data_IF_620660444143
#
_entry.id   IF_620660444143
#
_cell.length_a   1.000
_cell.length_b   1.000
_cell.length_c   1.000
_cell.angle_alpha   90.00
_cell.angle_beta   90.00
_cell.angle_gamma   90.00
#
_symmetry.space_group_name_H-M   'P 1'
#
loop_
_entity.id
_entity.type
_entity.pdbx_description
1 polymer ?
#
# COMPACT_ATOMS: atom_id res chain seq x y z
N UNK A 1 14.43 23.84 -11.52
CA UNK A 1 13.44 22.77 -12.22
C UNK A 1 13.09 22.63 -10.73
N UNK A 2 11.70 22.58 -10.45
CA UNK A 2 11.20 21.66 -9.40
C UNK A 2 10.27 20.50 -9.88
N UNK A 3 10.46 19.23 -8.78
CA UNK A 3 10.41 17.94 -8.55
C UNK A 3 8.82 17.62 -8.64
N UNK A 4 8.06 17.15 -9.21
CA UNK A 4 6.50 16.79 -9.18
C UNK A 4 6.29 16.37 -8.63
N UNK A 5 6.78 15.90 -7.57
CA UNK A 5 6.25 15.63 -5.91
C UNK A 5 5.98 16.97 -5.12
N UNK A 6 7.09 17.94 -5.16
CA UNK A 6 6.97 19.75 -4.67
C UNK A 6 5.82 20.08 -4.92
N UNK A 7 5.87 20.08 -6.75
CA UNK A 7 4.66 21.30 -7.27
C UNK A 7 3.62 20.40 -6.68
N UNK A 8 3.24 19.34 -6.84
CA UNK A 8 1.91 18.77 -6.29
C UNK A 8 1.69 18.58 -4.47
N UNK A 9 2.93 18.83 -3.78
CA UNK A 9 3.03 19.35 -2.40
C UNK A 9 2.83 17.78 -1.94
N UNK A 10 3.66 16.64 -2.71
CA UNK A 10 2.92 15.08 -2.05
C UNK A 10 4.23 14.77 -1.55
N UNK A 11 3.82 14.50 0.32
CA UNK A 11 4.50 14.32 1.02
C UNK A 11 4.59 12.43 1.37
N UNK A 12 4.09 11.86 1.04
CA UNK A 12 3.79 10.08 0.75
C UNK A 12 3.63 10.11 -0.63
N UNK A 13 4.33 9.09 -1.16
CA UNK A 13 4.27 8.48 -2.22
C UNK A 13 4.47 7.10 -2.44
N UNK A 14 3.54 6.40 -3.11
CA UNK A 14 3.86 4.92 -2.84
C UNK A 14 3.96 4.22 -4.50
N UNK A 15 5.05 3.63 -4.68
CA UNK A 15 4.60 3.10 -5.86
C UNK A 15 5.13 1.39 -6.01
N UNK A 16 4.29 0.52 -6.02
CA UNK A 16 4.11 -0.28 -6.94
C UNK A 16 4.88 -0.91 -8.50
N UNK A 17 5.54 -2.12 -8.80
CA UNK A 17 6.23 -2.53 -9.75
C UNK A 17 7.39 -1.69 -10.19
N UNK A 18 8.17 -1.30 -9.29
CA UNK A 18 9.41 -0.25 -9.49
C UNK A 18 10.53 -1.02 -10.47
N UNK A 19 10.79 -1.79 -10.32
CA UNK A 19 11.36 -2.92 -11.53
C UNK A 19 12.95 -2.45 -10.62
N UNK A 20 13.18 -1.95 -9.40
CA UNK A 20 14.39 -1.78 -9.06
C UNK A 20 15.29 -3.10 -8.34
N UNK A 21 16.69 -2.74 -9.21
CA UNK A 21 17.72 -3.84 -8.33
C UNK A 21 18.96 -3.18 -7.49
N UNK A 22 19.76 -4.10 -7.07
CA UNK A 22 20.81 -3.52 -6.73
C UNK A 22 21.90 -2.47 -6.92
N UNK A 23 21.67 -2.30 -8.16
CA UNK A 23 22.55 -1.55 -8.73
C UNK A 23 21.21 -0.41 -9.69
N UNK A 24 20.15 -0.60 -9.01
CA UNK A 24 19.05 0.90 -9.50
C UNK A 24 19.46 2.31 -8.71
N UNK A 25 19.79 3.25 -9.36
CA UNK A 25 19.88 4.10 -8.18
C UNK A 25 18.71 5.31 -7.98
N UNK A 26 18.25 5.75 -7.10
CA UNK A 26 17.35 6.17 -7.01
C UNK A 26 17.45 7.28 -5.81
N UNK A 27 16.99 8.72 -6.36
CA UNK A 27 17.21 9.59 -5.22
C UNK A 27 16.40 10.63 -5.58
N UNK A 28 15.53 11.33 -4.90
CA UNK A 28 14.76 12.51 -4.86
C UNK A 28 15.28 13.26 -3.59
N UNK A 29 15.89 15.02 -4.37
CA UNK A 29 16.02 15.68 -3.25
C UNK A 29 14.87 16.01 -2.19
N UNK A 30 15.48 16.46 -1.16
CA UNK A 30 14.45 15.99 0.21
C UNK A 30 13.26 15.48 0.21
N UNK A 31 13.69 13.90 -0.15
CA UNK A 31 13.01 13.09 -0.03
C UNK A 31 13.88 11.50 0.38
N UNK A 32 12.91 11.09 1.62
CA UNK A 32 13.56 9.79 1.83
C UNK A 32 12.76 8.74 1.12
N UNK A 33 13.47 7.43 0.59
CA UNK A 33 13.69 6.31 -0.03
C UNK A 33 13.71 5.28 0.38
N UNK A 34 12.60 4.36 0.58
CA UNK A 34 12.46 3.12 1.50
C UNK A 34 11.93 2.04 0.18
N UNK A 35 12.75 1.25 -0.30
CA UNK A 35 12.42 -0.14 -1.19
C UNK A 35 12.62 -1.64 -0.67
N UNK A 36 11.86 -2.34 -1.61
CA UNK A 36 11.94 -3.74 -1.23
C UNK A 36 12.23 -3.66 -3.23
N UNK A 37 13.46 -4.53 -3.04
CA UNK A 37 13.85 -5.48 -4.71
C UNK A 37 12.92 -6.77 -4.13
N UNK A 38 12.87 -7.27 -5.95
CA UNK A 38 13.00 -8.63 -5.70
C UNK A 38 14.32 -9.65 -5.36
N UNK A 39 13.76 -10.93 -4.95
CA UNK A 39 14.90 -11.21 -4.15
C UNK A 39 16.14 -11.52 -4.31
N UNK A 40 16.00 -12.29 -5.78
CA UNK A 40 16.99 -12.32 -6.80
C UNK A 40 17.87 -11.63 -7.43
N UNK A 41 17.24 -10.34 -7.40
CA UNK A 41 18.12 -8.55 -7.38
C UNK A 41 17.71 -8.34 -9.13
N UNK A 42 17.10 -9.54 -9.46
CA UNK A 42 16.16 -8.95 -10.61
C UNK A 42 15.12 -8.36 -10.62
N UNK A 43 14.74 -7.23 -11.94
CA UNK A 43 13.50 -6.20 -12.23
C UNK A 43 12.21 -7.10 -12.60
N UNK A 44 11.93 -8.06 -11.50
CA UNK A 44 10.44 -8.80 -11.60
C UNK A 44 9.60 -8.17 -10.98
N UNK A 45 9.53 -7.04 -10.11
CA UNK A 45 8.98 -6.13 -9.02
C UNK A 45 9.46 -5.32 -8.62
N UNK A 46 8.72 -5.13 -6.96
CA UNK A 46 9.36 -4.56 -5.98
C UNK A 46 8.42 -3.38 -5.42
N UNK A 47 8.64 -2.88 -4.44
CA UNK A 47 7.60 -1.83 -3.87
C UNK A 47 8.99 -0.74 -3.32
N UNK A 48 8.36 0.50 -3.60
CA UNK A 48 9.08 1.65 -3.20
C UNK A 48 7.73 2.86 -2.34
N UNK A 49 8.33 3.13 -1.09
CA UNK A 49 7.74 4.17 -0.40
C UNK A 49 8.83 5.19 -0.46
N UNK A 50 8.43 6.61 -0.82
CA UNK A 50 9.11 8.06 -0.84
C UNK A 50 8.46 9.05 -0.03
N UNK A 51 9.29 9.05 0.96
CA UNK A 51 8.25 10.36 2.16
C UNK A 51 9.36 11.62 2.09
N UNK A 52 8.94 12.88 2.13
CA UNK A 52 9.32 13.85 1.90
C UNK A 52 10.07 14.10 3.76
N UNK A 53 11.39 14.43 3.44
CA UNK A 53 12.19 14.02 4.35
C UNK A 53 12.03 15.14 6.08
N UNK A 54 10.96 16.47 5.74
CA UNK A 54 10.14 16.73 7.26
C UNK A 54 9.53 15.89 7.84
N UNK A 55 8.78 14.67 7.33
CA UNK A 55 7.78 13.89 7.72
C UNK A 55 8.79 12.86 8.87
N UNK A 56 8.65 12.99 10.61
CA UNK A 56 9.41 11.98 11.28
C UNK A 56 8.73 10.58 10.98
N UNK A 57 9.14 9.41 10.66
CA UNK A 57 9.76 8.04 10.41
C UNK A 57 10.58 6.94 11.05
N UNK A 58 10.25 5.82 10.69
CA UNK A 58 11.35 5.38 11.06
C UNK A 58 11.09 3.90 9.82
N UNK A 59 12.21 3.08 9.51
CA UNK A 59 11.86 2.21 8.44
C UNK A 59 11.90 0.75 9.21
N UNK A 60 11.17 0.26 8.97
CA UNK A 60 10.35 -1.12 9.37
C UNK A 60 10.82 -2.25 8.68
N UNK A 61 10.92 -3.76 9.36
CA UNK A 61 11.60 -5.22 8.78
C UNK A 61 10.67 -4.88 7.11
N UNK A 62 11.56 -5.20 6.03
CA UNK A 62 11.16 -5.45 4.45
C UNK A 62 10.70 -7.04 4.65
N UNK A 63 9.69 -6.80 3.80
CA UNK A 63 9.15 -8.76 3.12
C UNK A 63 9.42 -8.72 1.78
N UNK A 64 10.66 -9.38 1.57
CA UNK A 64 11.10 -10.15 0.70
C UNK A 64 11.54 -11.42 0.31
N UNK A 65 9.80 -11.88 -0.30
CA UNK A 65 9.71 -13.30 -0.67
C UNK A 65 9.51 -13.11 -2.45
N UNK A 66 9.77 -14.24 -3.13
CA UNK A 66 9.78 -14.37 -4.49
C UNK A 66 7.96 -14.13 -5.15
N UNK A 67 6.93 -14.54 -4.19
CA UNK A 67 5.74 -14.27 -4.05
C UNK A 67 5.44 -12.98 -3.64
N UNK A 68 5.94 -11.84 -2.63
CA UNK A 68 5.61 -11.01 -2.42
C UNK A 68 6.84 -10.09 -1.98
N UNK A 69 7.11 -8.94 -2.52
CA UNK A 69 7.80 -7.27 -1.65
C UNK A 69 6.92 -6.48 -1.52
N UNK A 70 7.16 -6.15 -0.14
CA UNK A 70 6.68 -5.14 0.90
C UNK A 70 7.87 -4.25 1.64
N UNK A 71 7.27 -2.96 1.18
CA UNK A 71 8.05 -1.69 2.14
C UNK A 71 7.18 -1.08 3.04
N UNK A 72 7.98 -1.72 3.96
CA UNK A 72 7.08 -1.38 5.82
C UNK A 72 7.79 0.15 5.82
N UNK A 73 6.77 1.17 6.40
CA UNK A 73 7.41 2.63 7.35
C UNK A 73 6.63 3.03 8.05
N UNK A 74 7.16 3.28 9.64
CA UNK A 74 6.45 4.11 10.79
C UNK A 74 6.44 5.46 10.32
N UNK A 75 5.25 5.94 10.27
CA UNK A 75 4.97 7.34 10.27
C UNK A 75 4.45 7.89 11.98
N UNK A 76 5.89 8.58 12.51
CA UNK A 76 5.34 8.95 13.92
C UNK A 76 4.67 10.71 13.79
N UNK A 77 4.43 11.38 12.60
CA UNK A 77 3.32 12.39 12.84
C UNK A 77 2.26 12.16 13.13
N UNK A 78 1.01 12.95 13.07
CA UNK A 78 -0.61 12.86 13.30
C UNK A 78 -0.89 12.59 11.42
N UNK A 79 -0.41 11.50 10.99
CA UNK A 79 -1.34 11.21 9.89
C UNK A 79 -2.24 9.54 10.29
N UNK A 80 -3.69 10.07 9.64
CA UNK A 80 -4.42 9.25 10.03
C UNK A 80 -4.65 8.45 8.35
N UNK A 81 -4.73 6.70 8.50
CA UNK A 81 -5.41 6.24 7.44
C UNK A 81 -7.16 6.01 7.40
N UNK A 82 -7.35 6.20 6.27
CA UNK A 82 -8.87 6.51 5.69
C UNK A 82 -8.82 4.99 4.07
N UNK A 83 -9.94 3.80 5.28
CA UNK A 83 -10.02 3.09 4.29
C UNK A 83 -11.22 2.35 4.02
N UNK A 84 -12.30 2.29 3.28
CA UNK A 84 -13.22 1.41 3.38
C UNK A 84 -13.22 0.33 4.18
N UNK A 85 -12.26 -0.26 4.24
CA UNK A 85 -11.70 -1.52 4.52
C UNK A 85 -12.37 -2.78 3.65
N UNK A 86 -13.19 -2.61 2.84
CA UNK A 86 -13.78 -3.16 1.59
C UNK A 86 -12.76 -3.15 0.61
N UNK A 87 -12.89 -4.54 -0.25
CA UNK A 87 -12.15 -4.94 -1.22
C UNK A 87 -12.44 -3.38 -2.38
N UNK A 88 -11.58 -2.91 -3.05
CA UNK A 88 -11.56 -2.23 -4.18
C UNK A 88 -11.56 -3.21 -5.36
N UNK A 89 -13.06 -3.50 -5.79
CA UNK A 89 -13.70 -4.44 -6.99
C UNK A 89 -13.28 -3.57 -8.39
N UNK A 90 -12.51 -4.01 -9.09
CA UNK A 90 -12.46 -3.72 -10.81
C UNK A 90 -11.69 -5.11 -11.64
N UNK A 91 -13.00 -5.84 -11.65
CA UNK A 91 -13.27 -5.63 -13.30
C UNK A 91 -15.01 -6.86 -13.51
N UNK A 92 -15.58 -6.56 -14.04
CA UNK A 92 -16.54 -7.12 -14.71
C UNK A 92 -16.05 -9.25 -14.90
N UNK A 93 -14.84 -9.65 -14.79
CA UNK A 93 -13.91 -10.25 -15.46
C UNK A 93 -13.71 -11.21 -13.89
N UNK A 94 -14.66 -12.41 -13.73
CA UNK A 94 -14.34 -12.98 -12.29
C UNK A 94 -12.77 -13.69 -11.99
N UNK A 95 -12.49 -13.70 -13.35
CA UNK A 95 -10.96 -14.40 -13.08
C UNK A 95 -9.72 -13.78 -13.03
N UNK A 96 -10.17 -12.33 -12.38
CA UNK A 96 -8.90 -11.33 -12.31
C UNK A 96 -8.99 -11.48 -10.79
N UNK A 97 -7.71 -11.33 -10.48
CA UNK A 97 -7.43 -10.73 -8.94
C UNK A 97 -7.36 -9.53 -8.72
N UNK A 98 -8.22 -9.82 -7.56
CA UNK A 98 -7.78 -7.58 -7.15
C UNK A 98 -7.11 -7.52 -7.16
N UNK A 99 -6.24 -6.34 -7.62
CA UNK A 99 -4.89 -5.60 -7.54
C UNK A 99 -5.04 -4.45 -7.29
N UNK A 100 -6.23 -3.83 -6.73
CA UNK A 100 -6.12 -2.31 -5.85
C UNK A 100 -6.34 -2.26 -4.61
N UNK A 101 -5.52 -1.52 -3.80
CA UNK A 101 -5.61 -1.65 -2.54
C UNK A 101 -6.18 -0.02 -2.36
N UNK A 102 -7.35 0.14 -1.89
CA UNK A 102 -7.98 1.39 -1.65
C UNK A 102 -7.69 1.96 -0.59
N UNK A 103 -6.59 3.18 0.35
CA UNK A 103 -6.62 3.86 1.52
C UNK A 103 -6.24 4.96 0.86
N UNK A 104 -6.33 5.74 2.09
CA UNK A 104 -5.82 7.26 1.83
C UNK A 104 -5.02 7.48 3.29
N UNK A 105 -3.94 8.51 3.00
CA UNK A 105 -2.88 8.82 3.75
C UNK A 105 -3.51 10.67 4.43
N UNK A 106 -3.71 10.83 5.22
CA UNK A 106 -4.26 12.18 6.08
C UNK A 106 -3.55 12.61 6.82
N UNK A 107 -2.90 14.37 6.77
CA UNK A 107 -2.48 14.85 8.04
C UNK A 107 -3.72 15.72 8.37
N UNK A 108 -3.76 15.95 9.83
CA UNK A 108 -4.89 16.80 10.46
C UNK A 108 -6.51 16.19 9.95
N UNK A 109 -6.86 15.64 9.00
CA UNK A 109 -8.03 15.40 9.37
C UNK A 109 -8.88 14.35 10.28
N UNK A 110 -9.67 15.23 11.32
CA UNK A 110 -10.31 14.22 12.27
C UNK A 110 -11.08 12.68 11.72
N UNK A 111 -11.12 11.58 11.84
CA UNK A 111 -11.98 10.51 11.72
C UNK A 111 -13.25 11.17 11.66
N UNK A 112 -14.22 11.36 12.82
CA UNK A 112 -14.93 11.83 13.26
C UNK A 112 -15.43 12.63 12.66
N UNK A 113 -14.94 13.43 11.41
CA UNK A 113 -15.37 14.02 10.39
C UNK A 113 -15.50 13.29 9.12
N UNK A 114 -15.03 12.15 9.00
CA UNK A 114 -14.77 11.71 7.42
C UNK A 114 -15.73 10.45 7.16
N UNK A 115 -17.18 10.73 6.70
CA UNK A 115 -17.76 9.40 5.88
C UNK A 115 -16.72 8.63 4.87
N UNK A 116 -16.89 7.84 4.96
CA UNK A 116 -16.18 6.96 3.89
C UNK A 116 -17.26 6.06 3.66
N UNK A 117 -17.06 5.25 2.71
CA UNK A 117 -18.47 4.97 1.45
C UNK A 117 -17.94 4.16 0.49
N UNK A 118 -18.11 2.64 0.36
CA UNK A 118 -17.81 1.75 -0.87
C UNK A 118 -18.76 2.21 -2.02
N UNK A 119 -18.47 2.19 -3.31
CA UNK A 119 -19.03 2.26 -4.18
C UNK A 119 -19.44 0.94 -4.69
N UNK A 120 -19.37 -0.13 -4.36
CA UNK A 120 -20.15 -1.85 -4.48
C UNK A 120 -22.01 -1.34 -4.58
N UNK A 121 -21.77 -1.62 -5.90
CA UNK A 121 -23.04 -1.51 -6.81
C UNK A 121 -23.49 -3.28 -5.94
N UNK A 122 -24.40 -3.31 -5.81
CA UNK A 122 -25.12 -4.59 -5.34
C UNK A 122 -24.53 -5.79 -6.33
N UNK A 123 -24.21 -6.98 -6.23
CA UNK A 123 -24.73 -8.31 -6.53
C UNK A 123 -23.54 -8.91 -7.35
N UNK A 124 -22.75 -9.96 -7.11
CA UNK A 124 -21.79 -10.88 -7.35
C UNK A 124 -20.39 -10.79 -7.73
N UNK A 125 -19.56 -11.40 -6.92
CA UNK A 125 -18.69 -12.56 -7.47
C UNK A 125 -18.26 -13.64 -6.32
N UNK A 126 -18.02 -14.61 -6.33
CA UNK A 126 -17.62 -15.57 -5.66
C UNK A 126 -16.22 -16.36 -6.07
N UNK A 127 -14.98 -15.71 -5.53
CA UNK A 127 -14.11 -16.79 -5.75
C UNK A 127 -12.60 -16.41 -6.89
N UNK A 128 -11.21 -15.94 -6.29
CA UNK A 128 -10.36 -16.76 -6.35
C UNK A 128 -9.18 -16.81 -5.97
N UNK A 129 -8.72 -15.32 -4.65
CA UNK A 129 -7.44 -15.32 -3.84
C UNK A 129 -8.15 -16.72 -3.35
N UNK A 130 -6.73 -16.87 -2.46
CA UNK A 130 -6.67 -17.70 -1.06
C UNK A 130 -6.78 -16.43 -0.10
N UNK A 131 -7.59 -16.12 0.28
CA UNK A 131 -8.25 -14.76 0.85
C UNK A 131 -7.27 -15.40 2.74
N UNK A 132 -7.76 -16.30 2.76
CA UNK A 132 -7.48 -16.94 3.93
C UNK A 132 -5.81 -17.10 3.92
N UNK A 133 -4.85 -17.39 3.13
CA UNK A 133 -3.66 -17.51 3.27
C UNK A 133 -2.67 -16.56 2.93
N UNK A 134 -3.62 -15.26 2.35
CA UNK A 134 -3.04 -14.25 2.05
C UNK A 134 -3.38 -13.38 3.41
N UNK A 135 -4.46 -13.44 4.01
CA UNK A 135 -5.10 -12.83 5.03
C UNK A 135 -3.92 -13.40 6.18
N UNK A 136 -3.88 -14.74 6.67
CA UNK A 136 -2.62 -14.79 7.23
C UNK A 136 -1.22 -14.55 7.34
N UNK A 137 -0.76 -14.32 5.95
CA UNK A 137 0.38 -13.65 5.76
C UNK A 137 0.17 -12.38 6.22
N UNK A 138 -0.44 -11.69 5.52
CA UNK A 138 -0.41 -10.22 5.96
C UNK A 138 -0.67 -9.76 7.12
N UNK A 139 -1.45 -10.53 8.43
CA UNK A 139 -1.56 -10.12 9.22
C UNK A 139 -0.33 -11.20 10.47
N UNK A 140 -0.22 -11.88 10.08
CA UNK A 140 1.29 -12.63 10.99
C UNK A 140 2.73 -11.71 10.25
N UNK A 141 2.71 -11.19 9.33
CA UNK A 141 4.02 -10.55 9.17
C UNK A 141 4.10 -9.12 8.52
N UNK A 142 2.76 -8.50 8.38
CA UNK A 142 2.55 -7.01 8.38
C UNK A 142 1.84 -6.67 10.04
N UNK A 143 2.16 -5.49 10.63
CA UNK A 143 1.65 -5.39 11.23
C UNK A 143 0.45 -4.13 11.46
N UNK A 144 -0.63 -4.71 10.84
CA UNK A 144 -1.89 -4.40 10.28
C UNK A 144 -2.98 -4.15 11.57
N UNK A 145 -3.19 -2.18 12.08
CA UNK A 145 -3.61 -2.27 13.00
C UNK A 145 -5.12 -2.89 12.87
N UNK A 146 -5.45 -2.91 11.70
CA UNK A 146 -7.27 -3.40 11.17
C UNK A 146 -7.09 -4.50 10.51
N UNK A 147 -7.04 -5.30 11.13
CA UNK A 147 -7.50 -6.94 10.44
C UNK A 147 -8.39 -6.81 8.55
N UNK A 148 -8.03 -6.96 7.28
CA UNK A 148 -8.75 -7.47 6.14
C UNK A 148 -10.32 -8.14 6.38
N UNK A 149 -10.90 -7.57 5.94
CA UNK A 149 -12.24 -8.21 5.96
C UNK A 149 -12.60 -9.11 4.75
N UNK A 150 -12.93 -10.41 4.85
CA UNK A 150 -13.53 -11.35 4.05
C UNK A 150 -15.14 -10.83 3.05
N UNK A 151 -15.23 -10.92 2.12
CA UNK A 151 -16.62 -11.07 1.78
C UNK A 151 -18.07 -11.84 2.47
N UNK A 152 -17.17 -12.48 3.20
CA UNK A 152 -17.91 -13.62 4.31
C UNK A 152 -18.41 -12.30 5.51
N UNK A 153 -17.52 -11.15 6.07
CA UNK A 153 -17.65 -10.24 6.71
C UNK A 153 -18.32 -9.25 6.55
N UNK A 154 -18.97 -8.72 5.32
CA UNK A 154 -19.44 -7.46 5.06
C UNK A 154 -20.70 -8.53 4.63
N UNK A 155 -22.08 -8.06 5.91
CA UNK A 155 -23.08 -8.40 5.24
C UNK A 155 -24.13 -8.00 4.69
#
# INVERSE_FOLDING_TARGET
TQIFLNENKINIFLISETHFTDRSYFNIYKYKTYHTNYLDGTAYGGTTIIINEKISDAESIKFEKVFLQSTSVEIKDAYNHISTGEPAYWSTDPRKTPDLLDFFIAKGISLSQVEVNSSTKNGRTIWKTYWSLYKALINDNINLKIPLKTVSNID
#
